data_IF_982736314740
#
_entry.id   IF_982736314740
#
_cell.length_a   1.000
_cell.length_b   1.000
_cell.length_c   1.000
_cell.angle_alpha   90.00
_cell.angle_beta   90.00
_cell.angle_gamma   90.00
#
_symmetry.space_group_name_H-M   'P 1'
#
loop_
_entity.id
_entity.type
_entity.pdbx_description
1 polymer ?
#
# COMPACT_ATOMS: atom_id res chain seq x y z
N UNK A 1 -11.67 17.09 1.74
CA UNK A 1 -10.63 17.53 1.33
C UNK A 1 -9.87 16.85 2.98
N UNK A 2 -10.38 16.81 3.92
CA UNK A 2 -9.93 15.98 5.25
C UNK A 2 -9.84 14.62 5.25
N UNK A 3 -11.02 13.89 4.58
CA UNK A 3 -10.88 12.56 4.40
C UNK A 3 -9.57 12.18 3.55
N UNK A 4 -9.03 12.38 2.96
CA UNK A 4 -7.84 12.07 2.28
C UNK A 4 -6.84 11.98 2.55
N UNK A 5 -6.68 12.70 3.47
CA UNK A 5 -5.47 12.97 5.01
C UNK A 5 -5.76 11.70 5.81
N UNK A 6 -6.77 11.30 6.14
CA UNK A 6 -7.26 10.61 6.61
C UNK A 6 -6.97 8.56 6.45
N UNK A 7 -7.36 8.85 5.32
CA UNK A 7 -6.55 7.57 4.45
C UNK A 7 -5.25 7.36 4.10
N UNK A 8 -4.23 8.74 4.03
CA UNK A 8 -3.07 8.08 3.77
C UNK A 8 -2.89 7.87 5.02
N UNK A 9 -3.08 8.93 6.47
CA UNK A 9 -2.91 8.02 7.60
C UNK A 9 -3.17 6.48 7.88
N UNK A 10 -4.25 6.33 7.80
CA UNK A 10 -4.14 4.81 7.97
C UNK A 10 -3.84 4.14 6.89
N UNK A 11 -3.43 4.05 5.68
CA UNK A 11 -2.74 3.75 4.92
C UNK A 11 -1.21 3.75 5.36
N UNK A 12 -0.71 4.43 6.14
CA UNK A 12 0.14 4.42 6.69
C UNK A 12 0.49 3.79 8.17
N UNK A 13 -0.46 3.46 8.53
CA UNK A 13 -0.79 2.71 9.82
C UNK A 13 -0.68 1.37 9.52
N UNK A 14 -1.38 1.15 8.70
CA UNK A 14 -1.74 -0.40 7.66
C UNK A 14 -0.15 -1.35 7.68
N UNK A 15 0.63 -0.25 6.59
CA UNK A 15 1.49 -0.37 6.32
C UNK A 15 3.07 -0.94 7.07
N UNK A 16 2.98 -0.13 8.11
CA UNK A 16 3.62 -0.59 9.38
C UNK A 16 3.30 -1.43 10.20
N UNK A 17 2.26 -2.07 10.06
CA UNK A 17 1.90 -2.99 10.68
C UNK A 17 2.31 -4.62 10.07
N UNK A 18 2.22 -4.35 8.82
CA UNK A 18 2.52 -5.48 7.50
C UNK A 18 4.27 -5.23 7.48
N UNK A 19 4.89 -4.34 7.99
CA UNK A 19 6.46 -4.20 8.19
C UNK A 19 6.61 -4.95 9.64
N UNK A 20 5.73 -4.89 10.64
CA UNK A 20 5.99 -5.21 11.97
C UNK A 20 5.80 -6.96 12.09
N UNK A 21 4.20 -7.27 10.70
CA UNK A 21 4.17 -8.87 10.86
C UNK A 21 5.26 -9.79 9.66
N UNK A 22 5.66 -8.98 8.71
CA UNK A 22 6.65 -9.08 8.51
C UNK A 22 7.87 -9.33 9.04
N UNK A 23 8.12 -8.69 10.09
CA UNK A 23 9.09 -8.73 11.24
C UNK A 23 9.12 -10.26 11.37
N UNK A 24 8.07 -9.74 12.18
CA UNK A 24 8.26 -10.97 13.19
C UNK A 24 8.02 -12.42 12.35
N UNK A 25 8.16 -12.42 10.95
CA UNK A 25 8.20 -13.78 10.39
C UNK A 25 9.75 -14.17 9.56
N UNK A 26 10.54 -13.10 10.49
CA UNK A 26 12.06 -13.50 9.76
C UNK A 26 11.92 -13.02 8.25
N UNK A 27 10.88 -11.91 8.01
CA UNK A 27 10.52 -11.43 6.32
C UNK A 27 10.65 -10.34 6.47
N UNK A 28 11.50 -9.32 5.65
CA UNK A 28 11.37 -8.17 4.47
C UNK A 28 10.19 -7.90 4.02
N UNK A 29 9.95 -6.23 4.42
CA UNK A 29 8.98 -5.60 3.78
C UNK A 29 9.66 -4.28 2.75
N UNK A 30 9.20 -3.97 1.62
CA UNK A 30 9.30 -2.60 0.99
C UNK A 30 7.81 -1.88 0.32
N UNK A 31 7.77 -0.45 1.47
CA UNK A 31 6.89 0.46 0.63
C UNK A 31 7.19 0.85 -0.81
N UNK A 32 6.21 0.74 -1.65
CA UNK A 32 6.83 1.52 -2.90
C UNK A 32 5.55 2.70 -3.53
N UNK A 33 5.44 3.90 -3.42
CA UNK A 33 4.85 4.61 -3.93
C UNK A 33 4.93 5.21 -5.54
N UNK A 34 5.74 4.80 -5.69
CA UNK A 34 6.18 5.22 -7.52
C UNK A 34 5.75 3.92 -7.94
N UNK A 35 4.79 3.88 -8.71
CA UNK A 35 3.83 2.67 -9.88
C UNK A 35 2.92 3.28 -10.96
N UNK A 36 2.80 2.72 -11.71
CA UNK A 36 1.77 3.39 -12.84
C UNK A 36 0.36 3.09 -12.15
N UNK A 37 -0.64 4.31 -11.78
CA UNK A 37 -1.44 4.44 -10.64
C UNK A 37 -2.55 3.79 -12.50
N UNK A 38 -2.88 4.18 -13.29
CA UNK A 38 -3.52 3.47 -14.31
C UNK A 38 -3.32 1.65 -14.42
N UNK A 39 -2.27 1.44 -14.99
CA UNK A 39 -1.62 0.09 -14.92
C UNK A 39 -2.38 -0.78 -13.62
N UNK A 40 -2.12 -0.11 -12.52
CA UNK A 40 -2.27 -1.02 -11.14
C UNK A 40 -3.60 -1.04 -11.09
N UNK A 41 -4.63 0.10 -11.26
CA UNK A 41 -5.94 0.29 -11.16
C UNK A 41 -6.21 -0.89 -12.03
N UNK A 42 -6.41 -0.91 -13.07
CA UNK A 42 -7.07 -1.52 -14.21
C UNK A 42 -6.31 -2.90 -13.96
N UNK A 43 -5.72 -3.44 -13.43
CA UNK A 43 -4.92 -4.86 -12.86
C UNK A 43 -6.26 -5.49 -11.94
N UNK A 44 -6.36 -4.08 -10.64
CA UNK A 44 -6.80 -4.70 -9.93
C UNK A 44 -8.23 -4.63 -10.02
N UNK A 45 -8.64 -3.87 -11.01
CA UNK A 45 -10.24 -3.74 -11.29
C UNK A 45 -10.84 -2.41 -10.44
N UNK A 46 -10.35 -1.92 -10.03
CA UNK A 46 -10.65 -0.19 -9.69
C UNK A 46 -10.61 0.75 -10.80
N UNK A 47 -11.86 1.59 -10.40
CA UNK A 47 -11.79 2.65 -10.79
C UNK A 47 -11.08 4.25 -10.82
N UNK A 48 -10.20 4.12 -10.40
CA UNK A 48 -9.21 5.26 -10.06
C UNK A 48 -9.55 6.76 -9.42
N UNK A 49 -11.33 6.64 -9.11
CA UNK A 49 -12.07 7.40 -8.83
C UNK A 49 -12.93 7.25 -7.01
N UNK A 50 -13.47 6.18 -7.20
CA UNK A 50 -14.00 5.91 -6.03
C UNK A 50 -13.26 5.08 -5.06
N UNK A 51 -12.27 4.07 -5.74
CA UNK A 51 -11.58 3.31 -5.58
C UNK A 51 -9.85 3.51 -6.24
N UNK A 52 -8.91 3.42 -5.31
CA UNK A 52 -7.87 4.05 -6.06
C UNK A 52 -6.65 2.77 -5.09
N UNK A 53 -5.52 2.64 -5.46
CA UNK A 53 -4.96 2.13 -4.39
C UNK A 53 -3.56 3.33 -4.59
N UNK A 54 -2.92 3.00 -3.59
CA UNK A 54 -2.34 4.14 -2.82
C UNK A 54 -0.82 3.40 -2.98
N UNK A 55 -0.62 2.77 -2.54
CA UNK A 55 0.96 2.75 -2.87
C UNK A 55 1.09 0.67 -2.52
N UNK A 56 2.36 0.26 -2.98
CA UNK A 56 2.69 -1.41 -2.91
C UNK A 56 3.37 -1.74 -1.46
N UNK A 57 3.36 -2.73 -1.06
CA UNK A 57 3.89 -3.41 -0.13
C UNK A 57 4.83 -4.59 -0.75
N UNK A 58 6.51 -4.96 -1.26
CA UNK A 58 6.58 -6.34 -1.91
C UNK A 58 6.68 -6.51 -0.11
N UNK A 59 6.73 -8.04 0.11
CA UNK A 59 7.24 -9.19 1.32
C UNK A 59 7.79 -9.92 0.58
N UNK A 60 9.08 -10.71 1.18
CA UNK A 60 9.63 -11.68 1.09
C UNK A 60 10.96 -12.23 1.83
N UNK A 61 11.63 -13.24 1.73
CA UNK A 61 12.95 -13.46 2.53
C UNK A 61 13.82 -12.58 1.68
N UNK A 62 14.69 -11.65 3.23
CA UNK A 62 16.08 -10.93 3.66
C UNK A 62 17.24 -11.96 2.56
#
# INVERSE_FOLDING_TARGET
ERAYRYVLLEAGHIGQNLYLAATSMGLGACAVGAFLDDDLNDLLGLDGKDEAALYIISVGKV
#
